data_IF_463220567987
#
_entry.id   IF_463220567987
#
_cell.length_a   1.000
_cell.length_b   1.000
_cell.length_c   1.000
_cell.angle_alpha   90.00
_cell.angle_beta   90.00
_cell.angle_gamma   90.00
#
_symmetry.space_group_name_H-M   'P 1'
#
loop_
_entity.id
_entity.type
_entity.pdbx_description
1 polymer ?
#
# COMPACT_ATOMS: atom_id res chain seq x y z
N UNK A 1 11.89 10.07 10.76
CA UNK A 1 11.24 8.75 10.93
C UNK A 1 12.39 8.96 9.89
N UNK A 2 13.86 8.39 10.58
CA UNK A 2 15.52 8.37 9.57
C UNK A 2 14.79 7.45 8.29
N UNK A 3 14.10 6.61 7.86
CA UNK A 3 14.26 5.57 6.84
C UNK A 3 13.89 6.11 5.48
N UNK A 4 13.14 7.46 5.99
CA UNK A 4 11.58 7.69 4.58
C UNK A 4 12.92 9.25 4.21
N UNK A 5 13.62 10.10 5.24
CA UNK A 5 14.82 10.64 5.22
C UNK A 5 15.90 10.19 3.77
N UNK A 6 16.15 9.39 3.59
CA UNK A 6 17.32 8.44 3.35
C UNK A 6 16.68 8.15 1.62
N UNK A 7 15.62 7.96 1.21
CA UNK A 7 14.99 7.42 0.65
C UNK A 7 14.51 8.41 -0.66
N UNK A 8 14.38 9.80 0.06
CA UNK A 8 13.78 10.07 -0.71
C UNK A 8 14.88 11.72 -0.66
N UNK A 9 16.49 11.21 -0.87
CA UNK A 9 17.67 12.37 -1.08
C UNK A 9 17.00 13.46 -0.42
N UNK A 10 17.42 13.67 0.73
CA UNK A 10 17.36 14.72 1.62
C UNK A 10 15.89 15.58 2.16
N UNK A 11 15.26 15.04 3.08
CA UNK A 11 13.82 15.54 3.85
C UNK A 11 13.26 16.28 3.18
N UNK A 12 11.90 15.74 2.45
CA UNK A 12 10.69 16.51 1.84
C UNK A 12 10.17 16.85 2.69
N UNK A 13 10.61 18.30 3.41
CA UNK A 13 10.42 18.86 4.89
C UNK A 13 9.27 20.14 4.42
N UNK A 14 7.85 19.54 3.95
CA UNK A 14 6.92 20.29 3.46
C UNK A 14 6.42 21.13 4.42
N UNK A 15 6.79 20.59 6.09
CA UNK A 15 6.48 21.19 7.39
C UNK A 15 6.41 22.75 7.63
N UNK A 16 7.32 23.49 6.99
CA UNK A 16 7.56 24.62 6.32
C UNK A 16 6.61 25.65 5.46
N UNK A 17 5.64 24.85 4.38
CA UNK A 17 5.11 25.68 3.73
C UNK A 17 3.52 25.59 4.14
N UNK A 18 3.32 27.33 4.18
CA UNK A 18 2.29 27.87 5.00
C UNK A 18 2.00 29.20 4.09
N UNK A 19 0.62 29.17 3.75
CA UNK A 19 0.15 30.39 3.74
C UNK A 19 -0.37 31.42 4.35
N UNK A 20 -0.05 32.69 5.06
CA UNK A 20 -0.44 33.60 5.93
C UNK A 20 -1.94 34.41 5.11
N UNK A 21 -3.02 34.22 5.81
CA UNK A 21 -4.33 34.32 5.28
C UNK A 21 -4.86 35.81 6.25
N UNK A 22 -3.50 36.83 6.56
CA UNK A 22 -3.94 38.31 7.32
C UNK A 22 -2.97 38.94 6.76
N UNK A 23 -3.19 40.02 7.78
CA UNK A 23 -1.95 41.33 7.54
C UNK A 23 -0.99 41.13 7.87
N UNK A 24 0.19 40.92 7.44
CA UNK A 24 1.69 40.69 8.48
C UNK A 24 2.29 41.94 8.22
N UNK A 25 2.31 42.60 9.09
CA UNK A 25 2.76 44.03 9.29
C UNK A 25 4.20 43.85 9.90
N UNK A 26 4.55 42.59 10.20
CA UNK A 26 6.60 42.69 10.27
C UNK A 26 7.01 41.76 9.35
N UNK A 27 6.50 41.29 8.17
CA UNK A 27 6.91 40.37 7.34
C UNK A 27 7.52 39.35 8.09
N UNK A 28 7.03 38.68 8.80
CA UNK A 28 7.90 37.48 9.63
C UNK A 28 7.90 35.99 9.02
N UNK A 29 8.31 35.89 8.67
CA UNK A 29 8.73 34.61 7.81
C UNK A 29 8.83 32.90 8.47
N UNK A 30 8.92 33.15 9.57
CA UNK A 30 8.82 31.78 10.55
C UNK A 30 7.14 31.48 11.54
N UNK A 31 7.12 30.08 10.85
CA UNK A 31 5.84 29.62 11.31
C UNK A 31 5.29 30.11 12.95
N UNK A 32 6.25 29.81 14.02
CA UNK A 32 6.58 29.95 15.39
C UNK A 32 6.29 31.21 16.10
N UNK A 33 6.96 32.18 15.00
CA UNK A 33 6.64 33.47 15.20
C UNK A 33 5.76 34.51 14.67
N UNK A 34 4.43 33.74 13.54
CA UNK A 34 3.50 33.27 12.85
C UNK A 34 2.44 32.96 14.17
N UNK A 35 2.61 31.88 14.48
CA UNK A 35 1.29 31.78 15.00
C UNK A 35 1.24 31.97 16.28
N UNK A 36 2.78 32.55 17.36
CA UNK A 36 2.77 33.06 18.67
C UNK A 36 1.98 34.23 18.45
N UNK A 37 2.05 35.19 16.99
CA UNK A 37 1.88 36.48 16.83
C UNK A 37 0.07 36.66 16.77
N UNK A 38 -0.53 35.56 17.09
CA UNK A 38 -2.11 35.28 16.60
C UNK A 38 -2.38 35.05 15.24
N UNK A 39 -1.55 35.61 14.27
CA UNK A 39 -1.65 35.37 13.17
C UNK A 39 -2.30 34.16 12.34
N UNK A 40 -3.64 34.50 11.99
CA UNK A 40 -4.26 32.76 11.20
C UNK A 40 -3.02 32.46 10.10
N UNK A 41 -2.71 31.04 10.39
CA UNK A 41 -1.58 30.66 9.15
C UNK A 41 -2.11 29.04 8.71
N UNK A 42 -2.43 29.11 7.84
CA UNK A 42 -2.91 27.73 7.48
C UNK A 42 -1.55 26.76 6.59
N UNK A 43 -1.20 25.86 7.20
CA UNK A 43 -0.33 25.42 7.18
C UNK A 43 -0.68 23.75 6.48
N UNK A 44 -1.01 23.95 5.31
CA UNK A 44 -1.06 22.62 4.32
C UNK A 44 0.02 21.74 4.01
N UNK A 45 1.10 22.41 4.52
CA UNK A 45 2.75 21.27 4.43
C UNK A 45 2.28 20.31 5.03
N UNK A 46 2.02 20.11 6.15
CA UNK A 46 2.13 19.37 6.76
C UNK A 46 1.14 17.77 6.48
N UNK A 47 -0.09 18.63 5.93
CA UNK A 47 -1.06 17.29 5.81
C UNK A 47 -0.70 16.65 4.32
N UNK A 48 0.37 17.74 3.64
CA UNK A 48 0.43 17.15 2.09
C UNK A 48 1.69 16.04 2.82
N UNK A 49 3.05 16.12 3.31
CA UNK A 49 3.62 15.53 4.21
C UNK A 49 3.10 13.81 4.33
N UNK A 50 1.64 14.11 5.27
CA UNK A 50 1.30 13.05 5.61
C UNK A 50 0.64 12.16 4.31
N UNK A 51 -0.08 12.63 3.68
CA UNK A 51 -0.88 12.26 2.47
C UNK A 51 0.21 11.79 1.67
N UNK A 52 1.20 12.06 1.49
CA UNK A 52 2.90 11.55 0.91
C UNK A 52 3.19 10.24 1.33
N UNK A 53 2.88 10.27 2.50
CA UNK A 53 3.67 9.30 3.42
C UNK A 53 2.74 8.38 3.51
N UNK A 54 1.19 8.26 3.51
CA UNK A 54 0.52 7.35 3.54
C UNK A 54 0.57 6.87 2.37
N UNK A 55 0.29 7.40 0.66
CA UNK A 55 0.95 6.56 -0.59
C UNK A 55 1.57 6.20 -0.72
N UNK A 56 3.26 6.05 0.07
CA UNK A 56 4.08 5.59 -0.14
C UNK A 56 4.38 4.38 0.82
N UNK A 57 3.66 4.20 2.09
CA UNK A 57 3.68 3.33 2.47
C UNK A 57 2.50 2.52 2.03
N UNK A 58 1.54 2.80 1.47
CA UNK A 58 0.60 2.19 0.76
C UNK A 58 0.62 1.38 -0.41
N UNK A 59 2.17 2.12 -1.39
CA UNK A 59 2.42 1.62 -2.44
C UNK A 59 3.59 0.19 -1.83
N UNK A 60 4.39 0.26 -0.95
CA UNK A 60 5.06 -0.46 -0.28
C UNK A 60 5.06 -1.84 -0.30
N UNK A 61 3.74 -1.74 0.75
CA UNK A 61 2.54 -2.68 1.27
C UNK A 61 2.00 -3.17 0.21
N UNK A 62 1.43 -2.52 -0.87
CA UNK A 62 1.38 -2.83 -2.21
C UNK A 62 2.19 -4.07 -2.94
N UNK A 63 3.41 -3.50 -3.37
CA UNK A 63 4.20 -4.30 -3.99
C UNK A 63 4.88 -5.38 -3.03
N UNK A 64 4.75 -5.48 -1.93
CA UNK A 64 5.16 -6.11 -0.67
C UNK A 64 4.02 -7.40 -1.13
N UNK A 65 2.60 -7.38 -1.12
CA UNK A 65 1.82 -8.14 -1.54
C UNK A 65 1.58 -8.92 -2.98
N UNK A 66 1.98 -7.79 -3.86
CA UNK A 66 2.27 -8.46 -5.26
C UNK A 66 3.06 -9.46 -5.38
N UNK A 67 4.45 -8.85 -4.54
CA UNK A 67 5.47 -10.11 -4.99
C UNK A 67 5.05 -11.29 -4.26
N UNK A 68 4.48 -11.22 -3.31
CA UNK A 68 4.13 -12.24 -2.43
C UNK A 68 3.27 -13.20 -3.21
N UNK A 69 2.48 -13.00 -3.29
CA UNK A 69 1.19 -13.14 -4.56
C UNK A 69 2.11 -13.36 -5.77
N UNK A 70 2.35 -12.99 -6.47
CA UNK A 70 3.52 -13.59 -7.36
C UNK A 70 4.40 -14.80 -7.13
N UNK A 71 4.88 -14.98 -6.07
CA UNK A 71 5.69 -15.93 -5.36
C UNK A 71 4.94 -17.43 -4.85
N UNK A 72 3.56 -16.93 -4.33
CA UNK A 72 2.64 -17.98 -4.33
C UNK A 72 2.04 -18.74 -5.43
N UNK A 73 2.13 -17.72 -6.18
CA UNK A 73 1.45 -18.24 -7.73
C UNK A 73 2.34 -19.11 -8.63
N UNK A 74 3.53 -18.76 -8.71
CA UNK A 74 4.48 -19.55 -9.41
C UNK A 74 5.01 -20.72 -8.42
N UNK A 75 4.45 -20.67 -6.87
CA UNK A 75 4.66 -21.79 -6.31
C UNK A 75 3.39 -23.31 -6.21
N UNK A 76 2.31 -22.47 -6.80
CA UNK A 76 1.10 -23.44 -7.64
C UNK A 76 1.69 -24.23 -8.53
N UNK A 77 2.86 -24.90 -8.65
CA UNK A 77 2.75 -26.35 -9.45
C UNK A 77 0.91 -26.38 -9.56
N UNK A 78 0.53 -26.33 -10.21
CA UNK A 78 -0.70 -27.02 -11.06
C UNK A 78 -1.24 -28.46 -9.72
N UNK A 79 -1.64 -28.02 -9.00
CA UNK A 79 -2.36 -29.20 -7.93
C UNK A 79 -2.82 -30.07 -8.95
N UNK A 80 -1.72 -31.08 -8.88
CA UNK A 80 -1.84 -31.96 -9.28
C UNK A 80 -3.00 -32.90 -9.04
N UNK A 81 -4.13 -33.08 -10.20
CA UNK A 81 -5.22 -32.45 -9.83
C UNK A 81 -6.22 -34.06 -8.68
N UNK A 82 -5.79 -33.22 -7.53
CA UNK A 82 -6.21 -33.93 -6.13
C UNK A 82 -6.61 -35.16 -6.73
N UNK A 83 -5.52 -36.36 -6.06
CA UNK A 83 -5.94 -37.54 -6.89
C UNK A 83 -7.09 -38.16 -6.38
N UNK A 84 -7.65 -38.23 -7.88
CA UNK A 84 -8.93 -38.50 -7.64
C UNK A 84 -9.73 -39.72 -6.70
N UNK A 85 -10.69 -39.49 -5.89
CA UNK A 85 -10.66 -40.32 -4.81
C UNK A 85 -11.05 -41.68 -5.03
N UNK A 86 -10.59 -42.84 -4.13
CA UNK A 86 -10.72 -44.11 -5.03
C UNK A 86 -12.15 -44.28 -5.61
N UNK A 87 -12.93 -43.82 -4.58
CA UNK A 87 -14.49 -44.01 -4.79
C UNK A 87 -15.08 -43.65 -6.12
N UNK A 88 -14.52 -42.12 -6.97
CA UNK A 88 -14.79 -42.11 -7.83
C UNK A 88 -14.10 -42.65 -9.15
N UNK A 89 -13.12 -42.94 -9.03
CA UNK A 89 -12.03 -44.09 -9.74
C UNK A 89 -13.30 -45.61 -9.91
N UNK A 90 -13.21 -46.04 -8.60
CA UNK A 90 -14.07 -46.91 -8.96
C UNK A 90 -15.24 -47.07 -9.72
N UNK A 91 -16.19 -45.86 -9.24
CA UNK A 91 -17.48 -45.23 -9.77
C UNK A 91 -17.15 -45.47 -11.53
N UNK A 92 -16.20 -44.80 -11.64
CA UNK A 92 -15.77 -44.41 -13.29
C UNK A 92 -15.90 -46.09 -13.81
N UNK A 93 -15.27 -46.95 -12.85
CA UNK A 93 -15.14 -48.69 -13.55
C UNK A 93 -16.13 -49.35 -14.09
N UNK A 94 -17.03 -48.82 -13.01
CA UNK A 94 -18.33 -49.38 -12.89
C UNK A 94 -19.21 -49.25 -14.02
N UNK A 95 -19.12 -47.65 -14.11
CA UNK A 95 -19.88 -47.14 -15.31
C UNK A 95 -19.32 -47.70 -16.52
N UNK A 96 -18.01 -48.16 -16.63
CA UNK A 96 -17.55 -48.55 -17.85
C UNK A 96 -17.91 -49.92 -18.46
N UNK A 97 -17.90 -50.68 -17.16
CA UNK A 97 -18.15 -52.13 -17.23
C UNK A 97 -19.75 -52.30 -17.49
N UNK A 98 -20.56 -51.33 -17.09
CA UNK A 98 -22.17 -51.86 -17.13
C UNK A 98 -22.64 -50.98 -19.01
N UNK A 99 -21.63 -49.96 -19.10
CA UNK A 99 -21.51 -49.67 -20.69
C UNK A 99 -21.40 -50.44 -21.26
N UNK A 100 -20.60 -51.55 -21.14
CA UNK A 100 -19.94 -52.90 -21.71
C UNK A 100 -20.65 -54.00 -21.98
N UNK A 101 -21.88 -54.08 -20.81
CA UNK A 101 -22.69 -54.82 -20.74
C UNK A 101 -24.22 -54.65 -21.33
N UNK A 102 -24.17 -53.04 -21.75
CA UNK A 102 -25.41 -52.76 -22.51
C UNK A 102 -25.31 -52.57 -23.95
#
# INVERSE_FOLDING_TARGET
>A
MPLITVITGGGVDFSQKFIVLGANPNNLQSLDALQKAGINVLTYGNFLTILINFLILAWVVFLMVKLLNKLRRDKNEPEAPAATPEDIQLLREIRDELKKQA
#
